data_IF_742518256303
#
_entry.id   IF_742518256303
#
_cell.length_a   1.000
_cell.length_b   1.000
_cell.length_c   1.000
_cell.angle_alpha   90.00
_cell.angle_beta   90.00
_cell.angle_gamma   90.00
#
_symmetry.space_group_name_H-M   'P 1'
#
loop_
_entity.id
_entity.type
_entity.pdbx_description
1 polymer ?
#
# COMPACT_ATOMS: atom_id res chain seq x y z
N UNK A 1 -17.72 66.69 4.96
CA UNK A 1 -17.00 65.69 3.76
C UNK A 1 -15.54 65.46 5.15
N UNK A 2 -15.66 63.80 5.55
CA UNK A 2 -14.94 63.00 6.15
C UNK A 2 -14.58 61.68 5.69
N UNK A 3 -13.15 61.42 4.82
CA UNK A 3 -13.00 59.72 3.94
C UNK A 3 -12.29 59.18 5.14
N UNK A 4 -13.29 58.26 4.90
CA UNK A 4 -13.20 56.80 5.11
C UNK A 4 -12.59 55.94 4.58
N UNK A 5 -11.57 55.40 4.58
CA UNK A 5 -10.62 54.86 3.92
C UNK A 5 -10.82 53.43 3.91
N UNK A 6 -11.19 52.83 2.93
CA UNK A 6 -11.64 51.36 1.97
C UNK A 6 -9.85 50.49 2.38
N UNK A 7 -10.29 49.93 3.83
CA UNK A 7 -9.71 48.55 3.81
C UNK A 7 -9.74 47.72 3.05
N UNK A 8 -8.65 47.36 1.89
CA UNK A 8 -8.83 46.19 1.20
C UNK A 8 -8.60 45.21 2.23
N UNK A 9 -8.85 44.24 2.94
CA UNK A 9 -8.16 43.28 3.95
C UNK A 9 -8.22 42.01 2.44
N UNK A 10 -6.47 41.72 2.19
CA UNK A 10 -6.22 41.13 1.08
C UNK A 10 -6.49 39.43 1.90
N UNK A 11 -7.44 38.97 1.72
CA UNK A 11 -7.02 37.58 2.32
C UNK A 11 -6.32 36.30 1.66
N UNK A 12 -5.11 36.39 2.18
CA UNK A 12 -4.46 35.03 1.54
C UNK A 12 -4.85 33.87 1.83
N UNK A 13 -5.55 33.14 0.69
CA UNK A 13 -5.70 31.89 0.59
C UNK A 13 -4.14 31.24 0.38
N UNK A 14 -4.44 30.71 1.96
CA UNK A 14 -2.86 29.80 2.42
C UNK A 14 -3.65 28.63 1.61
N UNK A 15 -4.20 27.83 0.53
CA UNK A 15 -3.77 26.50 0.20
C UNK A 15 -3.13 26.02 0.93
N UNK A 16 -3.78 25.05 2.47
CA UNK A 16 -3.21 24.56 3.05
C UNK A 16 -3.75 22.91 2.70
N UNK A 17 -2.96 22.20 2.01
CA UNK A 17 -2.81 20.92 1.34
C UNK A 17 -2.50 20.45 2.45
N UNK A 18 -3.35 20.15 3.44
CA UNK A 18 -3.75 19.35 4.95
C UNK A 18 -3.15 17.67 4.19
N UNK A 19 -2.53 17.46 3.86
CA UNK A 19 -1.61 15.79 4.08
C UNK A 19 -1.83 15.61 5.23
N UNK A 20 -3.08 14.69 5.35
CA UNK A 20 -3.28 13.93 6.38
C UNK A 20 -2.44 12.95 7.46
N UNK A 21 -1.30 13.36 7.90
CA UNK A 21 -0.35 12.86 8.17
C UNK A 21 -1.01 11.26 9.59
N UNK A 22 -0.85 10.61 9.12
CA UNK A 22 -1.09 9.35 9.94
C UNK A 22 -0.42 8.93 10.73
N UNK A 23 -0.54 9.02 12.29
CA UNK A 23 0.05 9.11 13.75
C UNK A 23 0.86 7.48 13.20
N UNK A 24 2.64 8.15 13.48
CA UNK A 24 3.36 6.53 13.16
C UNK A 24 3.13 5.61 14.09
N UNK A 25 2.39 5.77 15.05
CA UNK A 25 2.11 4.39 15.78
C UNK A 25 1.54 3.60 14.95
N UNK A 26 0.24 3.88 14.56
CA UNK A 26 -0.66 3.66 13.83
C UNK A 26 -0.28 2.76 12.34
N UNK A 27 0.29 3.31 11.87
CA UNK A 27 1.63 2.78 10.47
C UNK A 27 2.42 1.97 11.00
N UNK A 28 3.11 1.67 12.29
CA UNK A 28 3.87 0.53 12.89
C UNK A 28 3.02 -1.04 12.89
N UNK A 29 1.99 -0.50 13.41
CA UNK A 29 0.79 -1.56 13.42
C UNK A 29 0.03 -2.08 12.33
N UNK A 30 -0.04 -1.24 11.00
CA UNK A 30 -0.52 -1.52 9.66
C UNK A 30 0.46 -2.33 9.00
N UNK A 31 1.93 -2.69 9.11
CA UNK A 31 2.58 -3.37 8.61
C UNK A 31 2.79 -5.01 8.54
N UNK A 32 2.53 -5.27 10.07
CA UNK A 32 1.89 -6.37 10.28
C UNK A 32 0.76 -7.19 9.01
N UNK A 33 -0.20 -6.18 8.48
CA UNK A 33 -1.15 -6.36 7.68
C UNK A 33 -0.86 -6.73 6.30
N UNK A 34 0.13 -5.94 6.26
CA UNK A 34 1.10 -5.43 4.65
C UNK A 34 1.81 -7.13 4.60
N UNK A 35 2.57 -7.96 5.96
CA UNK A 35 3.29 -8.66 5.74
C UNK A 35 2.27 -10.35 5.54
N UNK A 36 1.28 -10.13 6.29
CA UNK A 36 -0.02 -11.68 6.13
C UNK A 36 -0.62 -11.54 4.63
N UNK A 37 -0.69 -9.84 4.03
CA UNK A 37 -1.30 -10.21 2.96
C UNK A 37 -0.44 -10.40 1.73
N UNK A 38 0.74 -10.12 1.84
CA UNK A 38 1.48 -9.95 0.43
C UNK A 38 1.88 -11.80 0.74
N UNK A 39 2.43 -12.45 1.93
CA UNK A 39 2.39 -13.63 2.47
C UNK A 39 1.22 -14.70 1.66
N UNK A 40 -0.19 -14.44 1.82
CA UNK A 40 -1.46 -14.91 1.44
C UNK A 40 -1.07 -14.85 -0.19
N UNK A 41 -1.01 -13.10 -0.80
CA UNK A 41 -0.56 -13.26 -2.29
C UNK A 41 0.52 -14.11 -2.99
N UNK A 42 1.69 -14.42 -2.69
CA UNK A 42 2.59 -15.28 -3.10
C UNK A 42 2.62 -16.53 -2.86
N UNK A 43 2.08 -17.08 -1.50
CA UNK A 43 1.33 -18.49 -1.01
C UNK A 43 0.66 -19.16 -2.59
N UNK A 44 -0.58 -18.40 -3.19
CA UNK A 44 -1.35 -18.57 -4.20
C UNK A 44 -0.12 -18.54 -5.55
N UNK A 45 0.62 -17.54 -5.33
CA UNK A 45 1.55 -17.37 -6.71
C UNK A 45 2.20 -18.75 -6.71
N UNK A 46 3.16 -19.40 -5.84
CA UNK A 46 3.76 -20.20 -5.38
C UNK A 46 3.19 -21.57 -5.75
N UNK A 47 1.93 -21.53 -5.55
CA UNK A 47 1.02 -22.61 -6.13
C UNK A 47 0.32 -22.98 -7.47
N UNK A 48 0.72 -21.59 -8.44
CA UNK A 48 0.63 -21.91 -9.33
C UNK A 48 -0.60 -21.14 -9.56
N UNK A 49 -1.58 -20.43 -9.10
CA UNK A 49 -2.43 -19.39 -9.59
C UNK A 49 -2.55 -18.33 -10.61
N UNK A 50 -3.16 -18.53 -11.43
CA UNK A 50 -2.92 -17.71 -12.65
C UNK A 50 -3.45 -16.28 -11.98
N UNK A 51 -2.40 -15.19 -13.11
CA UNK A 51 -2.68 -13.67 -12.93
C UNK A 51 -4.31 -13.36 -13.12
N UNK A 52 -4.94 -13.97 -13.86
CA UNK A 52 -6.04 -13.47 -14.03
C UNK A 52 -7.16 -13.93 -12.88
N UNK A 53 -7.10 -14.72 -12.54
CA UNK A 53 -7.41 -15.72 -10.82
C UNK A 53 -7.01 -14.39 -9.65
N UNK A 54 -5.75 -14.01 -9.32
CA UNK A 54 -5.04 -13.53 -8.88
C UNK A 54 -5.86 -11.94 -8.33
N UNK A 55 -6.20 -11.39 -9.86
CA UNK A 55 -6.81 -10.08 -9.87
C UNK A 55 -8.25 -10.17 -9.38
N UNK A 56 -9.22 -10.63 -9.00
CA UNK A 56 -9.94 -10.87 -8.97
C UNK A 56 -10.28 -10.13 -7.53
N UNK A 57 -9.74 -10.46 -6.78
CA UNK A 57 -10.14 -10.05 -5.34
C UNK A 57 -10.00 -8.25 -5.31
N UNK A 58 -9.84 -7.77 -5.96
CA UNK A 58 -9.01 -6.47 -6.10
C UNK A 58 -10.04 -5.26 -6.69
N UNK A 59 -10.87 -6.55 -7.76
CA UNK A 59 -12.15 -5.69 -8.19
C UNK A 59 -13.05 -5.22 -7.33
N UNK A 60 -13.52 -5.62 -6.26
CA UNK A 60 -14.40 -5.55 -5.15
C UNK A 60 -14.03 -4.76 -3.89
N UNK A 61 -13.18 -4.62 -4.20
CA UNK A 61 -12.50 -3.39 -3.17
C UNK A 61 -12.61 -1.78 -3.34
N UNK A 62 -13.13 -1.01 -2.75
CA UNK A 62 -14.23 0.39 -2.78
C UNK A 62 -13.24 0.88 -2.65
N UNK A 63 -12.41 0.78 -1.36
CA UNK A 63 -11.20 1.68 -0.44
C UNK A 63 -9.85 1.99 -1.80
N UNK A 64 -9.52 3.31 -2.81
CA UNK A 64 -8.74 3.36 -3.67
C UNK A 64 -7.24 2.79 -3.20
N UNK A 65 -6.65 2.87 -1.85
CA UNK A 65 -5.52 2.90 -1.42
C UNK A 65 -5.12 1.61 -1.15
N UNK A 66 -6.17 0.93 -0.93
CA UNK A 66 -6.58 -1.06 -0.47
C UNK A 66 -6.31 -1.12 -1.89
N UNK A 67 -7.29 -0.98 -2.54
CA UNK A 67 -6.97 -1.44 -3.87
C UNK A 67 -5.76 -1.55 -4.67
N UNK A 68 -5.21 -0.06 -4.52
CA UNK A 68 -4.07 0.16 -5.46
C UNK A 68 -2.50 -0.69 -4.59
N UNK A 69 -2.54 -0.33 -2.95
CA UNK A 69 -1.71 -1.74 -2.39
C UNK A 69 -1.58 -2.92 -3.06
N UNK A 70 -2.92 -3.81 -3.61
CA UNK A 70 -3.25 -5.14 -3.09
C UNK A 70 -2.51 -5.02 -4.72
N UNK A 71 -3.06 -4.06 -5.84
CA UNK A 71 -2.70 -4.40 -7.18
C UNK A 71 -1.15 -4.47 -7.56
N UNK A 72 -0.91 -3.58 -5.87
CA UNK A 72 1.14 -3.61 -6.28
C UNK A 72 1.68 -4.76 -5.80
N UNK A 73 1.21 -5.20 -4.88
CA UNK A 73 1.69 -6.44 -4.31
C UNK A 73 1.25 -8.38 -5.45
N UNK A 74 0.08 -8.49 -6.05
CA UNK A 74 0.07 -9.01 -6.94
C UNK A 74 0.83 -8.88 -8.31
N UNK A 75 1.27 -7.46 -8.53
CA UNK A 75 2.57 -7.10 -9.40
C UNK A 75 3.52 -8.07 -9.15
N UNK A 76 3.75 -7.59 -8.05
CA UNK A 76 5.33 -7.90 -6.97
C UNK A 76 5.59 -9.36 -7.34
N UNK A 77 4.56 -9.84 -6.75
CA UNK A 77 4.23 -11.42 -6.84
C UNK A 77 4.56 -12.00 -7.98
N UNK A 78 3.81 -11.59 -9.19
CA UNK A 78 3.66 -12.57 -10.58
C UNK A 78 5.56 -11.89 -11.03
N UNK A 79 6.07 -10.97 -10.51
CA UNK A 79 7.35 -10.97 -11.11
C UNK A 79 8.43 -12.01 -10.82
N UNK A 80 8.36 -12.49 -9.01
CA UNK A 80 8.81 -13.93 -8.73
C UNK A 80 8.65 -15.01 -8.86
N UNK A 81 9.41 -15.76 -9.76
CA UNK A 81 9.10 -17.16 -10.32
C UNK A 81 9.15 -18.10 -9.10
N UNK A 82 8.28 -18.95 -9.21
CA UNK A 82 7.54 -20.44 -8.77
C UNK A 82 9.03 -21.00 -8.44
N UNK A 83 8.71 -21.19 -7.31
CA UNK A 83 10.39 -22.40 -6.68
C UNK A 83 10.00 -23.28 -6.87
N UNK A 84 11.07 -24.08 -7.07
CA UNK A 84 11.29 -25.48 -7.81
C UNK A 84 11.09 -26.20 -6.84
N UNK A 85 11.63 -26.70 -5.32
CA UNK A 85 10.83 -27.23 -4.35
C UNK A 85 10.11 -26.87 -3.04
N UNK A 86 9.52 -27.82 -2.49
CA UNK A 86 8.88 -27.23 -1.44
C UNK A 86 9.62 -25.77 -0.21
N UNK A 87 10.72 -26.23 0.01
CA UNK A 87 11.67 -25.80 0.69
C UNK A 87 11.63 -23.92 -0.13
N UNK A 88 12.43 -24.08 -1.33
CA UNK A 88 12.72 -22.88 -1.66
C UNK A 88 11.17 -21.69 -1.49
N UNK A 89 10.02 -22.77 -2.14
CA UNK A 89 8.92 -21.98 -1.87
C UNK A 89 8.70 -21.28 -0.63
N UNK A 90 8.75 -21.99 0.35
CA UNK A 90 8.62 -21.28 1.46
C UNK A 90 9.52 -20.49 1.80
N UNK A 91 10.49 -20.34 1.53
CA UNK A 91 11.73 -18.97 1.26
C UNK A 91 11.07 -18.21 0.34
N UNK A 92 11.11 -18.28 -0.71
CA UNK A 92 10.04 -17.06 -1.18
C UNK A 92 9.01 -16.88 -0.42
N UNK A 93 7.80 -17.13 -0.32
CA UNK A 93 7.19 -16.83 0.41
C UNK A 93 7.19 -15.94 1.59
N UNK A 94 8.38 -16.65 2.47
CA UNK A 94 9.05 -15.67 3.60
C UNK A 94 9.69 -14.30 3.39
N UNK A 95 10.41 -14.19 2.68
CA UNK A 95 11.48 -13.38 2.14
C UNK A 95 10.56 -12.41 1.09
N UNK A 96 9.29 -12.46 0.29
CA UNK A 96 8.44 -11.86 0.08
C UNK A 96 7.83 -10.99 0.81
N UNK A 97 7.23 -11.84 2.25
CA UNK A 97 6.24 -10.86 3.13
C UNK A 97 7.16 -10.32 4.19
N UNK A 98 8.30 -10.66 4.18
CA UNK A 98 9.18 -9.79 4.96
C UNK A 98 10.14 -8.40 4.61
N UNK A 99 9.98 -8.56 2.82
CA UNK A 99 10.63 -7.61 2.46
C UNK A 99 9.61 -6.18 2.11
N UNK A 100 8.32 -6.79 2.00
CA UNK A 100 7.21 -5.78 2.03
C UNK A 100 6.65 -5.42 3.63
N UNK A 101 6.94 -6.31 4.59
CA UNK A 101 6.83 -5.26 5.72
C UNK A 101 7.70 -4.59 6.59
N UNK A 102 9.24 -4.75 6.03
CA UNK A 102 10.12 -4.03 6.28
C UNK A 102 10.13 -2.55 4.86
N UNK A 103 9.76 -2.97 3.60
CA UNK A 103 9.43 -1.54 2.91
C UNK A 103 7.82 -0.51 3.74
N UNK A 104 6.80 -1.49 4.26
CA UNK A 104 6.28 -0.40 4.96
C UNK A 104 6.66 0.38 5.76
N UNK A 105 7.53 -0.86 7.11
CA UNK A 105 8.40 0.02 7.79
C UNK A 105 8.97 1.72 7.72
N UNK A 106 9.57 1.72 6.24
CA UNK A 106 10.69 2.36 5.82
C UNK A 106 9.89 3.66 4.99
N UNK A 107 8.45 3.35 5.10
CA UNK A 107 7.54 4.33 3.99
C UNK A 107 7.41 5.62 5.17
N UNK A 108 7.69 5.56 6.49
CA UNK A 108 7.48 7.03 7.42
C UNK A 108 8.73 7.52 8.02
#
# INVERSE_FOLDING_TARGET
MKKILLAFSLVCSAGVNAESEVPVENYVKACPLVYELAKTIMESRQMGMPIAEAIKPIIGVDDKDVQQLNKDLVIAAYKTPIGDSSENKQQIIDDFANQLALECLKAK
#
